data_IF_059219344530
#
_entry.id   IF_059219344530
#
_cell.length_a   1.000
_cell.length_b   1.000
_cell.length_c   1.000
_cell.angle_alpha   90.00
_cell.angle_beta   90.00
_cell.angle_gamma   90.00
#
_symmetry.space_group_name_H-M   'P 1'
#
loop_
_entity.id
_entity.type
_entity.pdbx_description
1 polymer ?
#
# COMPACT_ATOMS: atom_id res chain seq x y z
N UNK A 1 36.68 26.40 5.40
CA UNK A 1 35.73 25.68 6.17
C UNK A 1 34.77 26.03 7.05
N UNK A 2 35.03 27.34 7.64
CA UNK A 2 33.51 27.75 8.14
C UNK A 2 32.38 28.16 7.15
N UNK A 3 32.70 28.45 5.42
CA UNK A 3 31.90 28.76 4.93
C UNK A 3 30.68 27.21 4.61
N UNK A 4 31.64 26.34 4.57
CA UNK A 4 31.06 24.98 4.08
C UNK A 4 30.14 24.46 4.88
N UNK A 5 30.66 24.45 6.60
CA UNK A 5 29.55 23.93 7.37
C UNK A 5 28.22 24.82 7.44
N UNK A 6 28.48 25.92 7.02
CA UNK A 6 27.34 27.00 7.16
C UNK A 6 26.29 26.76 5.91
N UNK A 7 26.67 26.32 4.62
CA UNK A 7 26.35 25.86 3.90
C UNK A 7 25.51 24.63 3.79
N UNK A 8 25.98 23.52 4.40
CA UNK A 8 25.36 21.86 5.43
C UNK A 8 24.58 22.52 5.85
N UNK A 9 24.70 23.08 7.02
CA UNK A 9 23.96 23.25 8.06
C UNK A 9 22.18 24.04 7.22
N UNK A 10 22.60 25.02 6.51
CA UNK A 10 21.11 25.56 5.81
C UNK A 10 20.98 24.64 5.22
N UNK A 11 21.27 23.90 3.73
CA UNK A 11 20.95 23.06 3.63
C UNK A 11 19.98 21.77 4.44
N UNK A 12 20.84 21.31 5.34
CA UNK A 12 20.05 20.24 6.11
C UNK A 12 18.50 20.85 6.77
N UNK A 13 18.52 21.84 7.31
CA UNK A 13 17.55 22.75 7.72
C UNK A 13 16.21 23.12 6.80
N UNK A 14 16.73 23.12 5.23
CA UNK A 14 15.92 23.61 4.57
C UNK A 14 15.21 22.60 3.78
N UNK A 15 15.98 21.35 4.18
CA UNK A 15 15.68 19.33 3.45
C UNK A 15 14.16 19.24 4.60
N UNK A 16 14.83 19.77 6.12
CA UNK A 16 14.10 19.31 7.44
C UNK A 16 12.87 20.16 7.50
N UNK A 17 12.52 20.93 6.76
CA UNK A 17 11.32 21.99 6.76
C UNK A 17 10.61 21.46 5.84
N UNK A 18 11.62 21.21 4.37
CA UNK A 18 10.28 21.09 3.14
C UNK A 18 10.03 19.87 2.90
N UNK A 19 10.81 18.67 3.68
CA UNK A 19 10.28 17.11 3.67
C UNK A 19 9.79 16.33 5.11
N UNK A 20 9.86 17.23 6.46
CA UNK A 20 10.10 17.07 7.70
C UNK A 20 10.88 15.70 8.02
N UNK A 21 11.86 15.07 7.12
CA UNK A 21 12.54 14.36 7.10
C UNK A 21 14.83 14.21 6.65
N UNK A 22 15.24 13.43 6.93
CA UNK A 22 16.31 13.91 6.70
C UNK A 22 17.13 12.42 5.70
N UNK A 23 15.72 11.31 5.85
CA UNK A 23 16.29 9.95 5.10
C UNK A 23 15.93 10.45 3.56
N UNK A 24 16.92 10.06 2.88
CA UNK A 24 16.64 9.98 1.91
C UNK A 24 15.16 9.32 0.80
N UNK A 25 15.02 7.73 1.58
CA UNK A 25 14.14 7.28 1.02
C UNK A 25 12.40 7.84 1.32
N UNK A 26 12.61 8.83 2.76
CA UNK A 26 11.46 10.03 3.38
C UNK A 26 11.22 10.62 2.33
N UNK A 27 12.53 11.48 1.96
CA UNK A 27 12.23 12.33 0.59
C UNK A 27 11.50 11.91 -0.55
N UNK A 28 11.62 10.49 -1.03
CA UNK A 28 11.26 9.91 -2.36
C UNK A 28 9.77 10.31 -2.54
N UNK A 29 9.91 9.57 -0.49
CA UNK A 29 7.72 8.91 -1.10
C UNK A 29 7.41 9.95 -0.76
N UNK A 30 7.92 11.48 0.14
CA UNK A 30 6.89 13.06 0.25
C UNK A 30 7.30 13.92 -1.28
N UNK A 31 8.11 13.07 -2.49
CA UNK A 31 7.82 13.90 -3.60
C UNK A 31 6.82 13.13 -4.19
N UNK A 32 6.76 11.58 -4.51
CA UNK A 32 5.79 11.38 -5.23
C UNK A 32 4.33 11.11 -4.35
N UNK A 33 4.43 11.60 -3.10
CA UNK A 33 3.01 11.90 -2.48
C UNK A 33 2.75 13.34 -2.94
N UNK A 34 3.36 14.27 -3.52
CA UNK A 34 2.85 15.37 -4.38
C UNK A 34 2.78 15.42 -5.80
N UNK A 35 3.31 14.34 -6.24
CA UNK A 35 3.52 14.32 -7.32
C UNK A 35 1.68 13.60 -7.97
N UNK A 36 1.17 12.34 -7.37
CA UNK A 36 0.25 11.43 -7.44
C UNK A 36 -0.97 11.94 -6.86
N UNK A 37 -0.72 13.02 -5.67
CA UNK A 37 -2.30 13.70 -5.65
C UNK A 37 -2.97 12.55 -4.37
N UNK A 38 -3.09 11.57 -5.21
CA UNK A 38 -3.72 10.30 -4.11
C UNK A 38 -2.74 9.53 -3.56
N UNK A 39 -1.51 9.51 -3.29
CA UNK A 39 -0.32 9.35 -2.17
C UNK A 39 -0.75 9.89 -1.27
N UNK A 40 -0.81 11.32 -1.31
CA UNK A 40 -1.19 12.00 -0.05
C UNK A 40 -2.36 11.36 1.20
N UNK A 41 -3.07 10.29 0.70
CA UNK A 41 -3.48 10.03 1.68
C UNK A 41 -3.09 8.24 1.83
N UNK A 42 -2.37 7.64 1.27
CA UNK A 42 -1.84 6.34 1.50
C UNK A 42 -1.02 6.21 2.66
N UNK A 43 -1.27 5.12 3.38
CA UNK A 43 0.03 5.25 4.33
C UNK A 43 1.36 4.70 4.18
N UNK A 44 2.69 5.16 4.85
CA UNK A 44 3.39 5.09 4.24
C UNK A 44 4.19 3.54 3.70
N UNK A 45 3.31 2.78 4.15
CA UNK A 45 3.84 1.36 3.86
C UNK A 45 3.07 0.92 2.32
N UNK A 46 2.15 1.23 1.78
CA UNK A 46 2.07 1.24 0.82
C UNK A 46 2.02 1.89 -0.25
N UNK A 47 3.30 2.93 0.33
CA UNK A 47 3.91 3.93 -0.92
C UNK A 47 5.30 3.17 -1.14
N UNK A 48 5.92 2.77 0.16
CA UNK A 48 6.77 1.79 0.14
C UNK A 48 6.78 0.32 -0.76
N UNK A 49 5.65 -0.16 -0.57
CA UNK A 49 5.13 -1.45 -1.62
C UNK A 49 5.69 -1.17 -2.86
N UNK A 50 4.41 0.20 -3.67
CA UNK A 50 4.64 0.48 -4.31
C UNK A 50 5.87 1.09 -5.12
N UNK A 51 6.67 1.75 -4.34
CA UNK A 51 8.05 2.11 -4.74
C UNK A 51 8.80 0.79 -5.23
N UNK A 52 9.06 0.07 -4.16
CA UNK A 52 9.53 -1.38 -3.93
C UNK A 52 9.27 -2.08 -5.69
N UNK A 53 7.74 -2.12 -6.00
CA UNK A 53 7.38 -2.78 -7.46
C UNK A 53 7.99 -2.06 -8.27
N UNK A 54 7.88 -0.71 -8.19
CA UNK A 54 8.15 0.06 -9.53
C UNK A 54 9.98 0.40 -9.98
N UNK A 55 10.48 0.12 -8.08
CA UNK A 55 12.23 0.54 -8.56
C UNK A 55 12.89 -1.01 -7.85
N UNK A 56 12.22 -1.97 -7.35
CA UNK A 56 13.03 -2.75 -6.65
C UNK A 56 13.54 -2.42 -5.05
N UNK A 57 14.14 -3.52 -4.57
CA UNK A 57 14.94 -3.15 -3.14
C UNK A 57 15.35 -1.66 -3.11
N UNK A 58 14.91 -1.25 -2.22
CA UNK A 58 14.98 0.25 -2.06
C UNK A 58 16.31 0.47 -0.89
N UNK A 59 17.14 0.63 -1.16
CA UNK A 59 18.74 1.10 0.02
C UNK A 59 18.68 3.09 -0.15
N UNK A 60 19.42 3.35 1.08
CA UNK A 60 20.05 5.13 1.30
C UNK A 60 20.20 5.60 -0.52
N UNK A 61 21.15 4.88 -0.59
CA UNK A 61 22.21 5.08 -1.63
C UNK A 61 21.06 5.37 -3.17
N UNK A 62 20.38 4.23 -3.67
CA UNK A 62 19.34 4.03 -4.90
C UNK A 62 18.25 5.12 -4.14
N UNK A 63 17.50 5.67 -3.30
CA UNK A 63 16.59 6.15 -2.66
C UNK A 63 17.47 8.00 -3.54
N UNK A 64 18.45 8.18 -3.20
CA UNK A 64 19.01 9.51 -3.41
C UNK A 64 19.05 9.31 -5.28
N UNK A 65 19.74 8.29 -5.50
CA UNK A 65 19.87 8.61 -7.06
C UNK A 65 18.66 8.41 -7.71
N UNK A 66 17.64 8.12 -7.36
CA UNK A 66 15.93 8.07 -7.99
C UNK A 66 15.65 9.83 -7.51
N UNK A 67 16.27 10.18 -6.57
CA UNK A 67 15.70 12.15 -6.69
C UNK A 67 16.19 12.58 -7.08
N UNK A 68 17.84 12.04 -7.46
CA UNK A 68 18.15 13.12 -8.03
C UNK A 68 18.38 12.49 -10.18
N UNK A 69 17.60 11.65 -10.19
CA UNK A 69 17.07 11.29 -11.57
C UNK A 69 15.80 11.87 -11.97
N UNK A 70 14.79 12.03 -10.85
CA UNK A 70 13.80 12.28 -10.88
C UNK A 70 13.05 14.07 -11.24
N UNK A 71 14.32 14.63 -11.72
CA UNK A 71 14.51 16.11 -12.56
C UNK A 71 14.73 16.14 -13.77
N UNK A 72 14.87 14.58 -14.61
CA UNK A 72 15.20 14.69 -15.78
C UNK A 72 14.53 13.33 -16.86
N UNK A 73 13.61 13.13 -15.83
CA UNK A 73 12.66 12.04 -16.79
C UNK A 73 11.70 13.01 -17.68
N UNK A 74 11.63 12.78 -19.37
CA UNK A 74 10.93 13.68 -19.72
C UNK A 74 9.56 13.58 -19.28
N UNK A 75 8.89 14.91 -19.81
CA UNK A 75 7.25 14.64 -19.68
C UNK A 75 6.75 13.80 -20.37
N UNK A 76 5.70 12.81 -20.24
CA UNK A 76 5.10 11.94 -20.68
C UNK A 76 4.30 12.19 -22.71
N UNK A 77 5.56 12.46 -22.91
CA UNK A 77 5.76 12.89 -24.13
C UNK A 77 4.82 11.21 -24.94
N UNK A 78 3.40 11.68 -25.41
CA UNK A 78 3.22 10.18 -26.54
C UNK A 78 4.26 9.57 -27.27
N UNK A 79 4.91 8.82 -26.81
CA UNK A 79 6.16 8.26 -27.96
C UNK A 79 6.04 7.67 -28.77
N UNK A 80 5.01 8.48 -30.12
CA UNK A 80 5.07 7.86 -31.10
C UNK A 80 6.72 8.37 -32.37
N UNK A 81 7.42 7.26 -32.02
CA UNK A 81 8.80 7.20 -32.73
C UNK A 81 10.01 6.68 -32.55
N UNK A 82 10.21 5.24 -33.53
CA UNK A 82 10.77 4.56 -34.16
C UNK A 82 12.22 3.96 -33.65
N UNK A 83 12.04 3.21 -32.96
CA UNK A 83 13.24 2.34 -32.18
C UNK A 83 14.10 1.61 -33.81
N UNK A 84 15.75 1.38 -33.74
CA UNK A 84 16.41 0.40 -34.37
C UNK A 84 15.74 -0.81 -34.40
N UNK A 85 15.49 -1.33 -35.68
CA UNK A 85 14.89 -2.89 -35.87
C UNK A 85 16.14 -3.63 -35.78
N UNK A 86 16.59 -4.04 -34.85
CA UNK A 86 16.66 -5.45 -34.54
C UNK A 86 16.94 -5.89 -33.20
N UNK A 87 16.51 -6.82 -32.73
CA UNK A 87 16.11 -7.98 -31.82
C UNK A 87 14.97 -7.29 -30.09
N UNK A 88 13.85 -6.98 -31.40
CA UNK A 88 12.82 -7.17 -30.90
C UNK A 88 12.59 -8.26 -30.07
N UNK A 89 13.50 -9.06 -28.99
CA UNK A 89 12.66 -9.98 -28.12
C UNK A 89 11.43 -9.53 -27.79
N UNK A 90 10.00 -10.54 -28.17
CA UNK A 90 8.63 -9.70 -28.00
C UNK A 90 9.23 -9.91 -26.38
N UNK A 91 9.29 -8.73 -25.74
CA UNK A 91 9.12 -8.42 -24.85
C UNK A 91 7.11 -8.08 -24.57
N UNK A 92 6.73 -9.16 -24.37
CA UNK A 92 5.08 -9.58 -24.38
C UNK A 92 4.80 -8.46 -23.11
N UNK A 93 4.16 -7.35 -23.86
CA UNK A 93 3.20 -6.70 -22.41
C UNK A 93 2.43 -7.43 -21.55
N UNK A 94 2.91 -7.49 -20.39
CA UNK A 94 2.33 -8.34 -19.34
C UNK A 94 0.91 -8.34 -19.96
N UNK A 95 0.36 -9.49 -20.08
CA UNK A 95 -1.26 -9.74 -20.79
C UNK A 95 -1.77 -9.40 -19.58
N UNK A 96 -2.49 -8.48 -19.80
CA UNK A 96 -3.45 -7.89 -18.68
C UNK A 96 -4.36 -9.24 -18.39
N UNK A 97 -3.98 -9.55 -17.67
CA UNK A 97 -5.15 -10.91 -16.85
C UNK A 97 -6.27 -10.36 -16.70
N UNK A 98 -7.42 -10.88 -17.28
CA UNK A 98 -8.90 -10.45 -16.67
C UNK A 98 -9.00 -10.40 -14.88
N UNK A 99 -8.82 -9.39 -14.41
CA UNK A 99 -8.47 -9.40 -13.30
C UNK A 99 -9.17 -10.47 -12.33
N UNK A 100 -8.33 -11.66 -11.48
CA UNK A 100 -9.12 -12.40 -10.92
C UNK A 100 -10.33 -12.21 -10.14
N UNK A 101 -11.62 -13.33 -10.10
CA UNK A 101 -12.22 -12.67 -9.53
C UNK A 101 -11.89 -12.19 -8.06
N UNK A 102 -10.69 -12.65 -7.21
CA UNK A 102 -10.37 -12.08 -6.14
C UNK A 102 -9.98 -10.96 -5.75
N UNK A 103 -9.49 -10.23 -7.18
CA UNK A 103 -9.15 -8.48 -7.17
C UNK A 103 -9.93 -8.18 -6.94
N UNK A 104 -11.06 -8.58 -7.77
CA UNK A 104 -12.69 -7.77 -7.52
C UNK A 104 -13.30 -8.22 -6.47
N UNK A 105 -12.49 -8.87 -5.55
CA UNK A 105 -13.35 -9.39 -4.48
C UNK A 105 -12.78 -8.32 -3.51
N UNK A 106 -11.77 -8.43 -3.43
CA UNK A 106 -10.51 -7.48 -2.35
C UNK A 106 -11.38 -6.17 -2.76
N UNK A 107 -10.64 -5.83 -3.72
CA UNK A 107 -11.67 -4.06 -4.13
C UNK A 107 -12.83 -3.64 -3.40
N UNK A 108 -13.52 -4.60 -3.94
CA UNK A 108 -15.17 -4.28 -3.24
C UNK A 108 -15.18 -4.06 -1.49
N UNK A 109 -14.12 -5.44 -0.91
CA UNK A 109 -13.97 -5.15 0.35
C UNK A 109 -13.33 -4.00 1.40
N UNK A 110 -11.90 -3.55 0.10
CA UNK A 110 -11.39 -2.72 0.86
C UNK A 110 -12.87 -1.54 0.74
N UNK A 111 -13.31 -0.97 -0.20
CA UNK A 111 -14.35 0.25 -0.58
C UNK A 111 -15.54 -0.40 0.47
N UNK A 112 -15.74 -1.32 1.04
CA UNK A 112 -16.72 -1.61 2.23
C UNK A 112 -15.67 -1.19 3.51
N UNK A 113 -14.84 -1.59 3.80
CA UNK A 113 -13.83 -1.02 4.80
C UNK A 113 -13.92 0.12 4.98
N UNK A 114 -13.76 0.94 4.43
CA UNK A 114 -13.52 2.33 3.90
C UNK A 114 -14.96 3.24 4.26
N UNK A 115 -15.97 2.77 3.52
CA UNK A 115 -17.02 3.58 3.86
C UNK A 115 -17.66 3.29 5.45
N UNK A 116 -17.23 2.01 6.29
CA UNK A 116 -17.85 2.07 7.70
C UNK A 116 -17.06 2.75 8.42
N UNK A 117 -15.40 2.60 7.87
CA UNK A 117 -14.39 3.63 8.92
C UNK A 117 -14.98 4.59 8.55
N UNK A 118 -15.23 5.27 7.48
CA UNK A 118 -15.89 6.61 7.61
C UNK A 118 -16.52 7.42 8.34
N UNK A 119 -18.07 6.53 8.14
CA UNK A 119 -19.12 6.22 9.28
C UNK A 119 -18.98 6.47 10.64
N UNK A 120 -17.18 5.85 10.92
CA UNK A 120 -16.86 5.80 12.54
C UNK A 120 -16.21 6.92 12.50
N UNK A 121 -15.54 7.66 11.20
CA UNK A 121 -14.48 8.77 11.81
C UNK A 121 -15.98 10.17 11.47
N UNK A 122 -17.08 10.12 11.33
CA UNK A 122 -17.95 11.07 11.73
C UNK A 122 -18.99 11.34 12.37
N UNK A 123 -18.61 9.99 13.23
CA UNK A 123 -19.07 9.74 14.95
C UNK A 123 -20.48 8.91 14.57
N UNK A 124 -21.25 8.45 13.32
CA UNK A 124 -22.35 7.89 13.24
C UNK A 124 -22.22 6.31 13.60
N UNK A 125 -20.60 5.99 13.51
CA UNK A 125 -20.44 4.42 14.45
C UNK A 125 -19.43 5.04 15.89
N UNK A 126 -19.72 4.95 16.61
CA UNK A 126 -18.86 5.17 17.96
C UNK A 126 -17.63 4.37 18.22
N UNK A 127 -17.51 3.42 17.93
CA UNK A 127 -16.36 2.22 18.12
C UNK A 127 -15.57 1.85 16.90
N UNK A 128 -14.82 1.24 16.80
CA UNK A 128 -14.01 0.41 15.95
C UNK A 128 -15.00 -1.04 15.99
N UNK A 129 -15.47 -1.57 16.77
CA UNK A 129 -16.58 -2.68 17.01
C UNK A 129 -17.58 -2.48 16.27
N UNK A 130 -18.25 -1.13 16.07
CA UNK A 130 -19.54 -1.31 15.53
C UNK A 130 -18.86 -0.81 13.91
N UNK A 131 -17.68 -0.16 13.43
CA UNK A 131 -17.14 -0.26 12.47
C UNK A 131 -16.87 -1.11 11.47
N UNK A 132 -16.23 -2.22 12.80
CA UNK A 132 -15.82 -3.63 11.91
C UNK A 132 -17.71 -4.87 11.52
N UNK A 133 -18.68 -4.35 12.63
CA UNK A 133 -19.94 -5.19 12.35
C UNK A 133 -20.38 -4.41 11.32
N UNK A 134 -20.26 -3.02 10.87
CA UNK A 134 -20.68 -2.71 9.66
C UNK A 134 -19.95 -3.44 8.48
N UNK A 135 -18.95 -3.69 8.43
CA UNK A 135 -18.17 -4.16 7.26
C UNK A 135 -17.83 -5.66 7.14
N UNK A 136 -17.87 -6.37 7.92
CA UNK A 136 -17.19 -8.01 8.23
C UNK A 136 -18.36 -8.64 7.43
N UNK A 137 -19.77 -8.20 7.43
CA UNK A 137 -21.03 -9.40 6.84
C UNK A 137 -20.99 -9.08 4.89
N UNK A 138 -20.82 -7.59 4.81
CA UNK A 138 -20.29 -7.23 3.67
C UNK A 138 -18.94 -7.75 2.98
N UNK A 139 -18.02 -7.71 3.96
CA UNK A 139 -17.15 -8.31 3.20
C UNK A 139 -17.10 -9.88 2.78
N UNK A 140 -17.65 -10.63 3.87
CA UNK A 140 -17.88 -12.20 3.40
C UNK A 140 -18.63 -12.01 2.40
N UNK A 141 -19.70 -11.47 2.73
CA UNK A 141 -20.35 -11.40 1.04
C UNK A 141 -19.91 -11.05 0.02
N UNK A 142 -18.87 -10.14 -0.38
CA UNK A 142 -17.82 -9.86 -1.30
C UNK A 142 -17.27 -11.04 -2.11
N UNK A 143 -16.84 -11.54 -1.20
CA UNK A 143 -15.61 -12.77 -1.52
C UNK A 143 -16.39 -14.04 -1.95
N UNK A 144 -17.85 -14.29 -1.05
CA UNK A 144 -18.34 -15.31 -1.55
C UNK A 144 -18.99 -14.68 -3.23
N UNK A 145 -19.76 -14.16 -3.33
CA UNK A 145 -20.27 -13.43 -4.60
C UNK A 145 -19.52 -13.93 -5.94
N UNK A 146 -17.81 -13.62 -5.41
CA UNK A 146 -17.00 -13.63 -6.03
C UNK A 146 -16.76 -15.53 -6.03
N UNK A 147 -16.82 -16.05 -5.33
CA UNK A 147 -16.81 -17.87 -5.31
C UNK A 147 -15.45 -17.98 -4.84
N UNK A 148 -14.66 -17.16 -3.97
CA UNK A 148 -13.73 -17.52 -4.09
C UNK A 148 -13.78 -18.57 -2.97
N UNK A 149 -12.60 -19.35 -3.11
CA UNK A 149 -12.16 -20.81 -2.95
C UNK A 149 -12.09 -20.99 -1.33
N UNK A 150 -11.30 -20.02 -0.63
CA UNK A 150 -11.14 -19.99 0.62
C UNK A 150 -11.65 -19.46 1.37
N UNK A 151 -12.91 -19.69 1.33
CA UNK A 151 -14.10 -19.05 2.36
C UNK A 151 -13.93 -19.34 4.05
N UNK A 152 -13.09 -20.05 4.56
CA UNK A 152 -12.80 -20.40 5.97
C UNK A 152 -11.78 -19.58 6.31
N UNK A 153 -10.94 -19.05 5.32
CA UNK A 153 -10.09 -17.70 5.10
C UNK A 153 -10.62 -16.72 5.73
N UNK A 154 -11.73 -16.47 5.09
CA UNK A 154 -12.33 -14.95 4.74
C UNK A 154 -13.09 -15.12 6.65
N UNK A 155 -14.07 -16.00 6.95
CA UNK A 155 -14.25 -16.11 8.17
C UNK A 155 -13.11 -16.10 9.58
N UNK A 156 -12.16 -16.92 9.39
CA UNK A 156 -11.10 -16.43 10.13
C UNK A 156 -10.44 -14.69 10.32
N UNK A 157 -10.64 -14.35 8.88
CA UNK A 157 -10.07 -12.69 8.96
C UNK A 157 -11.09 -11.91 9.74
N UNK A 158 -12.46 -11.98 9.01
CA UNK A 158 -13.72 -11.31 9.79
C UNK A 158 -13.56 -11.07 11.39
N UNK A 159 -13.77 -12.75 11.67
CA UNK A 159 -13.65 -13.02 13.38
C UNK A 159 -12.18 -12.16 13.61
N UNK A 160 -11.22 -12.24 13.59
CA UNK A 160 -9.99 -11.59 13.85
C UNK A 160 -10.00 -10.00 13.89
N UNK A 161 -10.87 -9.54 12.80
CA UNK A 161 -10.41 -8.04 12.76
C UNK A 161 -11.65 -7.43 13.92
N UNK A 162 -12.70 -8.25 14.43
CA UNK A 162 -13.76 -8.16 15.13
C UNK A 162 -12.93 -8.17 17.07
N UNK A 163 -12.23 -9.77 17.06
CA UNK A 163 -11.21 -8.91 18.01
C UNK A 163 -9.91 -7.91 18.43
N UNK A 164 -9.50 -7.90 17.31
CA UNK A 164 -8.48 -6.47 16.99
C UNK A 164 -9.75 -5.24 17.20
N UNK A 165 -10.64 -5.09 16.76
CA UNK A 165 -11.29 -4.13 17.28
C UNK A 165 -11.50 -4.20 18.39
N UNK A 166 -11.84 -5.03 19.41
CA UNK A 166 -12.35 -5.10 20.77
C UNK A 166 -10.88 -4.01 21.78
N UNK A 167 -10.23 -4.91 21.27
CA UNK A 167 -8.61 -4.75 21.85
C UNK A 167 -8.25 -3.15 21.59
N UNK A 168 -8.88 -2.64 20.72
CA UNK A 168 -8.43 -0.85 20.02
C UNK A 168 -9.45 -0.43 21.59
N UNK A 169 -10.88 -0.84 21.26
CA UNK A 169 -11.59 -0.08 22.49
C UNK A 169 -11.63 -0.24 23.40
N UNK A 170 -11.12 -1.30 23.84
CA UNK A 170 -10.91 -1.51 25.34
C UNK A 170 -9.15 -0.60 25.94
N UNK A 171 -8.68 0.25 25.03
CA UNK A 171 -7.50 0.72 25.61
C UNK A 171 -6.61 -0.46 25.09
N UNK A 172 -6.71 -1.89 25.08
CA UNK A 172 -5.56 -2.82 24.97
C UNK A 172 -4.33 -3.06 24.14
N UNK A 173 -4.43 -2.14 22.93
CA UNK A 173 -3.86 -2.68 21.61
C UNK A 173 -4.07 -0.74 20.56
N UNK A 174 -3.31 -0.27 20.46
CA UNK A 174 -3.28 1.37 19.66
C UNK A 174 -3.50 0.63 18.06
N UNK A 175 -3.38 1.84 17.37
CA UNK A 175 -4.14 2.00 16.02
C UNK A 175 -2.92 0.85 15.21
N UNK A 176 -1.52 1.84 15.62
CA UNK A 176 -0.30 1.40 15.03
C UNK A 176 -0.03 -0.80 15.24
N UNK A 177 -0.49 -0.89 16.28
CA UNK A 177 -0.52 -1.68 16.46
C UNK A 177 -1.39 -3.11 15.99
N UNK A 178 -2.84 -2.93 15.59
CA UNK A 178 -3.99 -3.22 15.00
C UNK A 178 -3.38 -3.22 13.70
N UNK A 179 -2.75 -2.42 12.92
CA UNK A 179 -2.02 -2.24 11.72
C UNK A 179 -1.22 -3.36 11.73
N UNK A 180 -0.33 -3.46 11.74
CA UNK A 180 1.17 -4.51 12.10
C UNK A 180 0.23 -5.90 12.34
N UNK A 181 -0.76 -5.84 13.34
CA UNK A 181 -1.50 -7.27 13.36
C UNK A 181 -2.33 -7.61 12.43
N UNK A 182 -2.79 -6.65 11.77
CA UNK A 182 -3.62 -7.16 10.28
C UNK A 182 -2.83 -7.16 9.28
N UNK A 183 -1.48 -6.80 8.93
CA UNK A 183 -0.71 -7.15 7.94
C UNK A 183 -0.39 -8.63 8.26
N UNK A 184 0.46 -8.82 9.76
CA UNK A 184 0.50 -9.98 9.80
C UNK A 184 -0.49 -11.17 9.41
N UNK A 185 -1.59 -10.65 9.81
CA UNK A 185 -2.72 -12.12 9.24
C UNK A 185 -3.37 -12.23 7.54
N UNK A 186 -2.92 -11.22 7.18
CA UNK A 186 -3.50 -11.07 5.62
C UNK A 186 -1.71 -12.10 5.36
N UNK A 187 -0.96 -11.67 5.23
CA UNK A 187 0.82 -12.69 5.16
C UNK A 187 0.26 -14.25 5.88
N UNK A 188 -0.21 -14.36 6.61
CA UNK A 188 -0.01 -15.46 7.17
C UNK A 188 -1.47 -16.53 6.08
N UNK A 189 -2.79 -15.39 6.09
CA UNK A 189 -3.88 -16.22 4.94
C UNK A 189 -3.23 -16.49 3.61
N UNK A 190 -2.64 -15.52 2.80
CA UNK A 190 -1.67 -16.04 1.69
C UNK A 190 -0.44 -17.23 1.85
N UNK A 191 0.41 -17.21 2.91
CA UNK A 191 0.65 -18.30 3.06
C UNK A 191 -0.10 -20.10 2.92
N UNK A 192 -1.23 -19.38 3.90
CA UNK A 192 -2.13 -20.84 3.84
C UNK A 192 -2.54 -21.36 2.49
N UNK A 193 -3.48 -19.96 1.47
CA UNK A 193 -3.76 -20.32 0.49
C UNK A 193 -2.28 -20.87 -0.51
N UNK A 194 -1.66 -20.67 -0.41
CA UNK A 194 -0.16 -21.22 -1.45
C UNK A 194 -0.30 -22.44 -0.99
N UNK A 195 0.09 -22.45 0.68
CA UNK A 195 0.09 -24.20 0.70
C UNK A 195 -1.22 -24.97 0.44
N UNK A 196 -2.18 -25.07 -0.07
CA UNK A 196 -3.19 -25.40 -0.01
C UNK A 196 -3.44 -25.82 -1.51
N UNK A 197 -2.93 -24.23 -2.46
CA UNK A 197 -2.54 -24.71 -3.90
C UNK A 197 -1.88 -25.79 -4.15
N UNK A 198 -0.88 -25.58 -3.56
CA UNK A 198 0.60 -26.82 -3.83
C UNK A 198 0.32 -27.82 -3.32
N UNK A 199 -0.56 -28.55 -2.92
CA UNK A 199 -1.29 -29.82 -2.07
C UNK A 199 -2.31 -30.40 -3.15
N UNK A 200 -3.18 -29.87 -3.89
CA UNK A 200 -3.95 -30.10 -4.48
C UNK A 200 -3.38 -30.59 -6.04
N UNK A 201 -1.88 -29.78 -6.16
CA UNK A 201 -2.02 -30.19 -8.25
C UNK A 201 -0.39 -31.35 -7.43
#
# INVERSE_FOLDING_TARGET
MKLLFALVAVAAVTLLAAFGTLSPCGMLRETERKLDGLAAILPDAIVDIALIGKYGSLNPGKCVGLLLSGRSGPAPAQVAATLPRQVQASVAQPVSTPPNDFDVALQRANAIMGECRDRRLKGELKTHVQSTQCSNPRVAQAFADAKYRYMDLVQFLTTKRLEIARKIDQGQMTEEQALAESNYLMAKITGIERSRDIQRN
#
